data_IF_637144886300
#
_entry.id   IF_637144886300
#
_cell.length_a   1.000
_cell.length_b   1.000
_cell.length_c   1.000
_cell.angle_alpha   90.00
_cell.angle_beta   90.00
_cell.angle_gamma   90.00
#
_symmetry.space_group_name_H-M   'P 1'
#
loop_
_entity.id
_entity.type
_entity.pdbx_description
1 polymer ?
#
# COMPACT_ATOMS: atom_id res chain seq x y z
N UNK A 1 11.74 -0.45 14.38
CA UNK A 1 12.76 -0.44 13.24
C UNK A 1 12.46 -0.72 12.12
N UNK A 2 13.22 0.16 11.41
CA UNK A 2 12.54 0.69 10.03
C UNK A 2 12.24 -0.73 8.60
N UNK A 3 10.85 -0.78 7.98
CA UNK A 3 10.52 -1.05 7.48
C UNK A 3 10.95 -0.44 6.00
N UNK A 4 12.07 -0.27 4.89
CA UNK A 4 12.78 0.25 3.89
C UNK A 4 12.05 -0.55 2.80
N UNK A 5 11.02 -0.08 1.70
CA UNK A 5 10.78 -0.78 0.48
C UNK A 5 12.17 -1.31 0.33
N UNK A 6 11.88 -3.11 0.03
CA UNK A 6 12.74 -4.00 -0.42
C UNK A 6 12.80 -3.80 -2.33
N UNK A 7 12.88 -2.66 -2.49
CA UNK A 7 13.33 -2.98 -4.02
C UNK A 7 14.73 -3.33 -4.28
N UNK A 8 15.33 -4.88 -4.20
CA UNK A 8 16.53 -5.38 -4.78
C UNK A 8 16.68 -6.36 -5.72
N UNK A 9 17.37 -6.12 -6.43
CA UNK A 9 17.66 -7.06 -8.00
C UNK A 9 17.51 -8.12 -8.09
N UNK A 10 16.59 -8.27 -9.04
CA UNK A 10 16.11 -9.62 -9.66
C UNK A 10 16.32 -10.02 -10.57
N UNK A 11 16.51 -11.77 -10.04
CA UNK A 11 17.26 -12.89 -10.94
C UNK A 11 19.10 -12.50 -12.04
N UNK A 12 19.58 -13.07 -11.52
CA UNK A 12 20.69 -13.56 -12.58
C UNK A 12 19.90 -14.41 -13.17
N UNK A 13 21.46 -14.40 -14.85
CA UNK A 13 20.82 -15.03 -16.27
C UNK A 13 20.46 -16.76 -16.19
N UNK A 14 20.77 -17.32 -15.03
CA UNK A 14 20.37 -18.58 -15.20
C UNK A 14 19.47 -19.59 -14.94
N UNK A 15 17.90 -18.82 -14.56
CA UNK A 15 16.85 -19.35 -14.82
C UNK A 15 15.91 -18.46 -15.25
N UNK A 16 15.19 -18.31 -16.69
CA UNK A 16 14.21 -16.94 -16.72
C UNK A 16 12.69 -16.87 -16.34
N UNK A 17 13.02 -17.35 -14.88
CA UNK A 17 11.72 -17.06 -14.26
C UNK A 17 11.81 -15.85 -13.00
N UNK A 18 10.68 -15.01 -13.05
CA UNK A 18 11.04 -13.88 -11.92
C UNK A 18 11.03 -14.55 -10.77
N UNK A 19 11.47 -14.45 -9.57
CA UNK A 19 11.80 -14.51 -8.39
C UNK A 19 11.63 -13.44 -7.47
N UNK A 20 10.24 -13.38 -7.10
CA UNK A 20 10.15 -12.46 -6.24
C UNK A 20 10.73 -12.62 -4.53
N UNK A 21 11.37 -11.64 -4.34
CA UNK A 21 12.82 -11.59 -3.12
C UNK A 21 11.12 -11.39 -1.42
N UNK A 22 10.44 -10.77 -2.06
CA UNK A 22 9.40 -10.65 -1.08
C UNK A 22 8.58 -11.78 -0.53
N UNK A 23 8.72 -13.23 -1.60
CA UNK A 23 7.92 -14.23 -1.32
C UNK A 23 8.14 -15.19 0.31
N UNK A 24 7.33 -15.58 1.13
CA UNK A 24 7.85 -15.62 2.58
C UNK A 24 8.57 -17.12 2.34
N UNK A 25 9.66 -17.32 2.52
CA UNK A 25 10.01 -18.57 2.88
C UNK A 25 9.77 -19.40 4.13
N UNK A 26 9.40 -19.21 5.08
CA UNK A 26 9.18 -19.75 6.74
C UNK A 26 7.56 -19.91 6.81
N UNK A 27 6.92 -20.12 5.52
CA UNK A 27 5.79 -20.48 5.99
C UNK A 27 5.57 -22.62 6.11
N UNK A 28 5.48 -22.38 6.84
CA UNK A 28 4.51 -24.00 7.21
C UNK A 28 4.01 -24.70 5.98
N UNK A 29 4.34 -26.04 5.43
CA UNK A 29 3.75 -26.95 4.65
C UNK A 29 2.02 -26.34 5.05
N UNK A 30 1.18 -26.12 3.79
CA UNK A 30 -0.21 -26.04 4.18
C UNK A 30 -0.75 -24.47 3.98
N UNK A 31 -0.18 -23.71 5.23
CA UNK A 31 -0.14 -22.53 4.98
C UNK A 31 0.24 -21.30 3.70
N UNK A 32 -0.68 -20.12 3.53
CA UNK A 32 -0.59 -19.56 2.55
C UNK A 32 -0.26 -18.64 3.01
N UNK A 33 0.45 -17.73 1.55
CA UNK A 33 1.29 -16.59 1.77
C UNK A 33 -0.07 -15.30 1.91
N UNK A 34 0.08 -14.28 3.37
CA UNK A 34 -0.81 -13.21 3.12
C UNK A 34 -1.07 -12.34 1.76
N UNK A 35 -1.62 -12.61 0.62
CA UNK A 35 -1.75 -11.35 -0.21
C UNK A 35 -3.15 -10.75 0.21
N UNK A 36 -3.25 -9.65 -0.90
CA UNK A 36 -4.43 -8.94 -1.00
C UNK A 36 -5.43 -9.89 -0.83
N UNK A 37 -5.92 -10.95 -1.86
CA UNK A 37 -6.70 -12.04 -2.33
C UNK A 37 -6.93 -12.73 -0.72
N UNK A 38 -6.50 -12.93 -0.08
CA UNK A 38 -6.08 -13.78 1.49
C UNK A 38 -6.41 -12.89 2.55
N UNK A 39 -6.06 -11.72 2.49
CA UNK A 39 -6.34 -11.04 3.43
C UNK A 39 -7.71 -10.34 4.23
N UNK A 40 -7.84 -10.61 5.49
CA UNK A 40 -8.99 -9.97 5.72
C UNK A 40 -9.54 -8.98 5.92
N UNK A 41 -9.21 -8.05 5.13
CA UNK A 41 -9.66 -6.94 4.25
C UNK A 41 -9.04 -6.68 3.29
N UNK A 42 -9.76 -7.09 1.90
CA UNK A 42 -9.88 -6.31 0.67
C UNK A 42 -9.51 -4.71 0.41
N UNK A 43 -8.53 -4.44 -0.51
CA UNK A 43 -7.95 -3.40 -0.46
C UNK A 43 -6.95 -2.81 0.73
N UNK A 44 -6.96 -1.67 0.02
CA UNK A 44 -5.48 -0.87 1.37
C UNK A 44 -6.73 -0.35 2.49
N UNK A 45 -5.86 -0.78 3.56
CA UNK A 45 -6.17 0.25 4.86
C UNK A 45 -6.58 2.20 4.60
N UNK A 46 -7.50 1.99 4.91
CA UNK A 46 -7.85 3.65 4.79
C UNK A 46 -6.42 3.94 5.36
N UNK A 47 -5.74 5.39 4.53
CA UNK A 47 -4.87 6.35 5.54
C UNK A 47 -4.96 6.50 6.85
N UNK A 48 -6.56 7.26 6.75
CA UNK A 48 -6.73 7.51 8.17
C UNK A 48 -6.87 6.68 9.43
N UNK A 49 -7.18 5.64 9.11
CA UNK A 49 -6.68 4.24 10.44
C UNK A 49 -8.66 3.75 10.26
N UNK A 50 -8.56 3.29 11.96
CA UNK A 50 -10.12 2.60 11.46
C UNK A 50 -10.85 3.40 12.54
N UNK A 51 -10.56 4.48 13.12
CA UNK A 51 -11.12 6.03 14.35
C UNK A 51 -11.61 6.91 13.34
N UNK A 52 -11.00 7.17 12.06
CA UNK A 52 -11.56 8.36 11.43
C UNK A 52 -12.67 7.74 10.40
N UNK A 53 -14.21 8.43 11.01
CA UNK A 53 -15.02 8.00 10.29
C UNK A 53 -16.03 9.32 9.15
N UNK A 54 -15.89 8.81 8.13
CA UNK A 54 -16.66 9.69 6.98
C UNK A 54 -18.20 9.71 6.80
N UNK A 55 -18.53 11.00 6.11
CA UNK A 55 -18.18 12.56 5.48
C UNK A 55 -17.50 13.25 7.01
N UNK A 56 -16.67 13.93 6.69
CA UNK A 56 -16.00 14.94 7.74
C UNK A 56 -17.01 16.03 7.59
N UNK A 57 -17.19 17.08 9.03
CA UNK A 57 -17.75 18.16 8.82
C UNK A 57 -17.18 19.37 8.01
N UNK A 58 -18.00 19.81 6.94
CA UNK A 58 -17.27 20.82 6.21
C UNK A 58 -16.09 21.54 6.94
N UNK A 59 -16.62 21.88 8.33
CA UNK A 59 -14.90 22.96 9.03
C UNK A 59 -13.88 22.61 8.91
N UNK A 60 -13.79 21.22 8.53
CA UNK A 60 -12.71 20.35 8.86
C UNK A 60 -12.21 19.66 7.96
N UNK A 61 -12.75 20.47 6.66
CA UNK A 61 -12.16 20.16 5.56
C UNK A 61 -10.51 20.78 5.25
N UNK A 62 -9.67 20.04 5.14
CA UNK A 62 -8.62 21.04 4.66
C UNK A 62 -8.86 21.64 3.11
N UNK A 63 -9.88 21.18 2.38
CA UNK A 63 -10.58 22.31 1.06
C UNK A 63 -10.45 23.51 0.75
N UNK A 64 -9.08 23.94 0.40
CA UNK A 64 -9.19 25.41 -0.11
C UNK A 64 -9.44 25.42 -1.43
N UNK A 65 -10.74 26.21 -1.97
CA UNK A 65 -11.29 26.33 -3.35
C UNK A 65 -9.51 27.11 -4.13
N UNK A 66 -9.36 26.87 -4.87
CA UNK A 66 -8.30 27.63 -6.03
C UNK A 66 -9.15 29.08 -6.50
N UNK A 67 -8.55 30.02 -6.17
CA UNK A 67 -8.71 31.30 -6.91
C UNK A 67 -7.56 31.62 -7.90
N UNK A 68 -7.84 31.88 -9.22
CA UNK A 68 -7.41 32.66 -10.14
C UNK A 68 -7.58 34.15 -10.29
N UNK A 69 -6.46 34.95 -10.21
CA UNK A 69 -7.02 35.88 -10.32
C UNK A 69 -6.18 36.21 -11.80
N UNK A 70 -6.90 36.68 -12.23
CA UNK A 70 -6.36 37.13 -13.93
C UNK A 70 -5.76 38.46 -14.13
N UNK A 71 -4.48 38.36 -14.66
CA UNK A 71 -3.90 40.11 -14.67
C UNK A 71 -4.23 40.59 -15.59
N UNK A 72 -4.93 41.96 -15.24
CA UNK A 72 -5.51 42.81 -16.12
C UNK A 72 -4.52 43.47 -17.27
#
# INVERSE_FOLDING_TARGET
MTRRCQNGLVANNSSKSYVDPGWPSHIKEGDHAVTELSSTRSGGLSPFGEEMEFPLPVSELPYTHPVTVVNR
#
